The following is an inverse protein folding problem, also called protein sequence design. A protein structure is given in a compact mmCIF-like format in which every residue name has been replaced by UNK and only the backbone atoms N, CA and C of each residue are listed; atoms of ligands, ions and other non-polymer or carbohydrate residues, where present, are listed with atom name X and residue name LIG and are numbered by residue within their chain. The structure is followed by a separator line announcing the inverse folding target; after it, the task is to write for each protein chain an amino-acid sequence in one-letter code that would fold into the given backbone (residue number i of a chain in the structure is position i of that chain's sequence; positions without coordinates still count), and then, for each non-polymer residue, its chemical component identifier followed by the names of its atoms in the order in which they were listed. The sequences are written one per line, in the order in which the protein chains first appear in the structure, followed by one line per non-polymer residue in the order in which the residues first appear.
data_IF_364040742306
#
_entry.id   IF_364040742306
#
_cell.length_a   1.000
_cell.length_b   1.000
_cell.length_c   1.000
_cell.angle_alpha   90.00
_cell.angle_beta   90.00
_cell.angle_gamma   90.00
#
_symmetry.space_group_name_H-M   'P 1'
#
loop_
_entity.id
_entity.type
_entity.pdbx_description
1 polymer ?
#
# COMPACT_ATOMS: atom_id res chain seq x y z
N UNK A 1 -23.60 -0.24 8.16
CA UNK A 1 -24.07 0.59 6.83
C UNK A 1 -24.99 2.03 7.04
N UNK A 2 -25.69 1.59 7.75
CA UNK A 2 -27.27 2.55 8.09
C UNK A 2 -26.14 4.01 9.10
N UNK A 3 -25.52 3.51 9.87
CA UNK A 3 -24.72 4.85 10.32
C UNK A 3 -23.35 5.27 9.20
N UNK A 4 -23.04 4.85 8.29
CA UNK A 4 -21.75 5.24 7.06
C UNK A 4 -22.83 6.47 6.54
N UNK A 5 -24.21 5.71 6.04
CA UNK A 5 -25.32 6.52 5.43
C UNK A 5 -25.56 7.72 6.29
N UNK A 6 -25.84 8.20 7.62
CA UNK A 6 -25.87 9.17 7.98
C UNK A 6 -24.89 10.01 8.08
N UNK A 7 -23.58 9.80 7.86
CA UNK A 7 -22.17 10.48 8.31
C UNK A 7 -21.93 11.82 7.35
N UNK A 8 -22.27 12.56 7.92
CA UNK A 8 -21.92 14.35 7.28
C UNK A 8 -20.30 14.52 6.73
N UNK A 9 -19.46 13.44 6.85
CA UNK A 9 -17.80 13.58 7.00
C UNK A 9 -17.07 15.20 7.21
N UNK A 10 -17.42 15.68 8.55
CA UNK A 10 -17.00 17.55 8.01
C UNK A 10 -16.22 17.72 9.66
N UNK A 11 -16.01 16.44 10.20
CA UNK A 11 -15.11 15.95 10.83
C UNK A 11 -14.05 15.14 10.97
N UNK A 12 -12.83 15.28 11.59
CA UNK A 12 -11.76 13.98 12.00
C UNK A 12 -12.14 12.57 12.41
N UNK A 13 -13.64 12.73 13.32
CA UNK A 13 -14.20 12.07 13.98
C UNK A 13 -14.93 11.25 13.04
N UNK A 14 -15.86 12.07 11.99
CA UNK A 14 -16.74 11.09 10.61
C UNK A 14 -15.79 10.47 10.13
N UNK A 15 -14.30 10.68 9.66
CA UNK A 15 -14.03 10.04 8.63
C UNK A 15 -13.22 8.88 9.25
N UNK A 16 -12.76 8.77 10.67
CA UNK A 16 -12.60 7.78 11.42
C UNK A 16 -13.75 6.85 11.73
N UNK A 17 -14.56 7.13 11.87
CA UNK A 17 -16.36 6.65 12.13
C UNK A 17 -16.71 5.81 10.82
N UNK A 18 -16.34 6.16 9.56
CA UNK A 18 -16.66 5.60 8.65
C UNK A 18 -15.42 4.76 8.14
N UNK A 19 -14.35 5.02 8.36
CA UNK A 19 -13.40 4.00 7.96
C UNK A 19 -13.54 2.71 8.52
N UNK A 20 -13.63 2.40 10.08
CA UNK A 20 -14.08 1.96 10.99
C UNK A 20 -15.25 0.62 10.32
N UNK A 21 -16.26 1.19 9.85
CA UNK A 21 -17.54 0.54 8.88
C UNK A 21 -16.80 -0.05 7.68
N UNK A 22 -16.36 0.62 7.07
CA UNK A 22 -15.39 0.21 5.62
C UNK A 22 -14.80 -0.87 6.14
N UNK A 23 -13.88 -0.79 7.38
CA UNK A 23 -12.84 -2.00 7.18
C UNK A 23 -13.51 -3.13 8.01
N UNK A 24 -14.40 -2.67 9.33
CA UNK A 24 -15.24 -4.07 9.83
C UNK A 24 -15.17 -5.58 9.09
N UNK A 25 -16.04 -5.57 7.69
CA UNK A 25 -16.03 -6.16 7.23
C UNK A 25 -14.95 -7.39 6.86
N UNK A 26 -13.96 -6.61 7.10
CA UNK A 26 -12.60 -7.11 6.25
C UNK A 26 -11.68 -7.65 7.40
N UNK A 27 -11.59 -7.12 8.70
CA UNK A 27 -11.27 -7.44 9.72
C UNK A 27 -10.88 -8.89 10.11
N UNK A 28 -11.85 -9.34 10.08
CA UNK A 28 -12.37 -10.94 10.62
C UNK A 28 -11.17 -11.50 9.75
N UNK A 29 -11.77 -11.35 8.21
CA UNK A 29 -10.74 -12.51 6.93
C UNK A 29 -9.21 -11.69 6.68
N UNK A 30 -8.84 -10.56 7.70
CA UNK A 30 -7.46 -10.29 8.12
C UNK A 30 -6.51 -11.19 9.09
N UNK A 31 -7.23 -11.14 9.97
CA UNK A 31 -7.07 -11.54 11.31
C UNK A 31 -6.85 -13.22 11.19
N UNK A 32 -7.86 -14.03 10.63
CA UNK A 32 -7.83 -15.40 10.64
C UNK A 32 -7.00 -15.62 9.35
N UNK A 33 -6.78 -15.12 8.27
CA UNK A 33 -6.29 -15.79 6.63
C UNK A 33 -4.57 -15.73 6.84
N UNK A 34 -3.98 -16.95 6.96
CA UNK A 34 -2.57 -16.98 6.75
C UNK A 34 -2.03 -17.00 5.72
N UNK A 35 -2.72 -16.73 4.64
CA UNK A 35 -1.97 -15.85 3.10
C UNK A 35 -1.49 -14.79 3.21
N UNK A 36 -1.11 -14.07 2.17
CA UNK A 36 -0.10 -12.75 2.14
C UNK A 36 -1.36 -12.08 0.80
N UNK A 37 -2.79 -12.61 0.93
CA UNK A 37 -3.96 -11.67 0.35
C UNK A 37 -5.14 -11.97 0.97
N UNK A 38 -6.47 -11.26 0.40
CA UNK A 38 -7.83 -11.76 0.78
C UNK A 38 -8.40 -12.16 -0.21
N UNK A 39 -8.81 -13.05 0.13
CA UNK A 39 -10.14 -13.74 -0.82
C UNK A 39 -11.24 -13.46 -0.76
N UNK A 40 -11.41 -12.34 -1.66
CA UNK A 40 -13.09 -11.71 -1.12
C UNK A 40 -14.30 -12.07 -1.85
N UNK A 41 -14.24 -12.86 -2.81
CA UNK A 41 -14.55 -13.78 -3.96
C UNK A 41 -14.06 -13.81 -5.10
N UNK A 42 -15.16 -14.71 -5.91
CA UNK A 42 -14.34 -15.06 -7.68
C UNK A 42 -14.76 -14.13 -8.99
N UNK A 43 -15.79 -12.98 -8.18
CA UNK A 43 -16.16 -12.08 -9.36
C UNK A 43 -15.47 -11.06 -9.69
N UNK A 44 -14.06 -11.45 -10.65
CA UNK A 44 -13.00 -10.25 -11.08
C UNK A 44 -13.49 -10.19 -12.51
N UNK A 45 -12.80 -8.72 -12.93
CA UNK A 45 -12.75 -8.58 -14.39
C UNK A 45 -10.91 -8.66 -14.25
N UNK A 46 -10.77 -8.90 -15.84
CA UNK A 46 -9.30 -8.25 -16.25
C UNK A 46 -7.72 -9.05 -15.63
N UNK A 47 -7.95 -9.66 -14.61
CA UNK A 47 -6.60 -9.53 -13.58
C UNK A 47 -6.63 -10.81 -13.02
N UNK A 48 -5.77 -11.47 -12.63
CA UNK A 48 -5.36 -12.80 -12.13
C UNK A 48 -5.96 -12.55 -10.39
N UNK A 49 -6.43 -14.23 -10.14
CA UNK A 49 -6.85 -14.12 -8.27
C UNK A 49 -5.79 -13.53 -7.45
N UNK A 50 -4.56 -14.28 -7.86
CA UNK A 50 -3.04 -13.72 -6.54
C UNK A 50 -3.77 -11.59 -6.95
N UNK A 51 -3.85 -11.03 -8.26
CA UNK A 51 -3.49 -9.74 -7.87
C UNK A 51 -4.53 -9.12 -7.09
N UNK A 52 -6.14 -9.54 -7.39
CA UNK A 52 -6.88 -9.49 -6.67
C UNK A 52 -6.79 -9.45 -5.01
N UNK A 53 -6.62 -10.48 -4.75
CA UNK A 53 -6.44 -11.40 -3.29
C UNK A 53 -5.26 -9.48 -2.48
N UNK A 54 -4.25 -9.81 -3.11
CA UNK A 54 -3.05 -8.89 -2.67
C UNK A 54 -4.02 -7.55 -2.80
N UNK A 55 -4.58 -7.01 -3.72
CA UNK A 55 -5.28 -5.92 -3.73
C UNK A 55 -5.96 -5.52 -2.59
N UNK A 56 -6.75 -6.52 -2.24
CA UNK A 56 -7.87 -6.57 -1.46
C UNK A 56 -7.31 -6.37 -0.33
N UNK A 57 -5.58 -7.02 0.16
CA UNK A 57 -5.08 -6.72 1.68
C UNK A 57 -4.17 -5.53 1.19
N UNK A 58 -4.04 -4.71 0.65
CA UNK A 58 -3.11 -3.83 0.63
C UNK A 58 -3.70 -2.47 0.62
N UNK A 59 -4.78 -2.64 -0.65
CA UNK A 59 -5.58 -1.29 -0.83
C UNK A 59 -6.30 -0.69 0.58
N UNK A 60 -7.08 -0.77 1.29
CA UNK A 60 -7.02 -0.40 2.43
C UNK A 60 -6.31 0.23 3.56
N UNK A 61 -5.19 -0.26 3.39
CA UNK A 61 -3.77 0.37 3.72
C UNK A 61 -3.59 2.22 3.78
N UNK A 62 -4.36 2.52 2.59
CA UNK A 62 -4.14 4.11 2.23
C UNK A 62 -5.34 4.93 3.37
N UNK A 63 -6.04 3.94 3.87
CA UNK A 63 -6.93 4.74 5.16
C UNK A 63 -6.21 3.93 6.36
N UNK A 64 -6.01 2.78 6.53
CA UNK A 64 -5.89 2.42 8.02
C UNK A 64 -4.51 2.54 8.54
N UNK A 65 -3.40 2.71 7.23
CA UNK A 65 -1.90 3.59 8.16
C UNK A 65 -2.11 4.44 8.73
N UNK A 66 -2.83 5.73 8.11
CA UNK A 66 -3.13 7.11 8.66
C UNK A 66 -3.76 6.86 9.87
N UNK A 67 -4.82 5.98 9.79
CA UNK A 67 -5.53 6.13 11.30
C UNK A 67 -5.18 5.36 12.73
N UNK A 68 -3.66 4.55 12.03
CA UNK A 68 -2.67 3.89 13.64
C UNK A 68 -2.32 4.94 14.00
N UNK A 69 -2.24 6.16 13.05
CA UNK A 69 -1.08 7.74 13.62
C UNK A 69 -1.95 8.34 15.28
N UNK A 70 -3.66 7.24 15.25
CA UNK A 70 -4.55 8.26 15.77
C UNK A 70 -4.95 7.13 17.28
N UNK A 71 -4.86 5.65 16.64
CA UNK A 71 -5.70 4.52 17.15
C UNK A 71 -4.64 3.55 17.22
N UNK A 72 -4.22 3.13 17.78
CA UNK A 72 -3.28 2.24 17.58
C UNK A 72 -4.22 1.14 17.85
N UNK A 73 -3.80 -0.24 17.20
CA UNK A 73 -4.12 -1.27 17.23
C UNK A 73 -3.63 -2.30 16.28
N UNK A 74 -2.70 -3.49 17.59
CA UNK A 74 -1.59 -3.93 17.65
C UNK A 74 -1.98 -5.49 16.88
N UNK A 75 -3.15 -5.74 17.23
CA UNK A 75 -3.55 -7.11 16.15
C UNK A 75 -3.50 -7.10 14.92
N UNK A 76 -4.34 -6.05 14.32
CA UNK A 76 -4.31 -5.23 13.06
C UNK A 76 -3.18 -5.47 12.53
N UNK A 77 -2.46 -4.36 12.74
CA UNK A 77 -1.08 -4.31 12.71
C UNK A 77 0.07 -5.67 12.45
N UNK A 78 -0.12 -6.33 13.45
CA UNK A 78 0.84 -7.77 13.82
C UNK A 78 0.46 -8.10 12.71
N UNK A 79 -0.50 -8.40 12.38
CA UNK A 79 -1.45 -9.46 11.23
C UNK A 79 -1.14 -8.88 9.77
N UNK A 80 -0.91 -7.08 9.52
CA UNK A 80 -0.61 -6.92 8.45
C UNK A 80 1.08 -7.04 7.94
N UNK A 81 1.44 -6.96 9.56
CA UNK A 81 3.16 -7.07 8.90
C UNK A 81 3.70 -8.49 8.75
N UNK A 82 3.24 -9.44 9.26
CA UNK A 82 2.80 -10.79 8.84
C UNK A 82 2.73 -11.23 7.29
N UNK A 83 1.69 -11.08 6.85
CA UNK A 83 1.17 -10.94 5.66
C UNK A 83 2.13 -10.03 4.62
N UNK A 84 2.59 -8.78 5.00
CA UNK A 84 3.58 -8.34 4.02
C UNK A 84 5.10 -8.73 4.01
N UNK A 85 5.07 -9.76 4.97
CA UNK A 85 6.87 -10.02 4.90
C UNK A 85 6.30 -11.41 3.97
N UNK A 86 5.58 -12.03 4.51
CA UNK A 86 4.98 -13.17 3.71
C UNK A 86 5.09 -13.06 1.79
N UNK A 87 4.05 -12.09 1.72
CA UNK A 87 4.11 -11.70 0.11
C UNK A 87 5.26 -10.90 -0.43
N UNK A 88 6.09 -10.14 0.40
CA UNK A 88 7.37 -9.90 -0.59
C UNK A 88 8.57 -11.22 -0.24
N UNK A 89 8.58 -11.67 -0.07
CA UNK A 89 9.20 -13.18 0.63
C UNK A 89 9.57 -14.13 -1.15
N UNK A 90 10.62 -13.96 -1.74
CA UNK A 90 10.68 -15.18 -3.01
C UNK A 90 10.70 -16.60 -2.58
N UNK A 91 11.42 -16.83 -1.84
CA UNK A 91 10.81 -18.11 -1.04
C UNK A 91 9.26 -18.79 -0.25
N UNK A 92 8.84 -17.31 -0.11
CA UNK A 92 7.25 -17.89 0.92
C UNK A 92 6.35 -18.42 -0.47
N UNK A 93 5.86 -19.55 -0.16
CA UNK A 93 4.42 -19.91 -0.67
C UNK A 93 3.28 -19.08 -1.30
N UNK A 94 3.64 -17.77 -1.10
CA UNK A 94 2.27 -16.92 -0.66
C UNK A 94 3.41 -15.30 -1.13
N UNK A 95 4.33 -15.62 -1.93
CA UNK A 95 5.06 -14.88 -2.43
C UNK A 95 3.70 -13.93 -3.94
N UNK A 96 4.16 -12.70 -3.49
CA UNK A 96 3.18 -11.99 -4.39
C UNK A 96 3.55 -12.14 -6.09
N UNK A 97 5.24 -12.32 -6.59
CA UNK A 97 5.41 -12.89 -7.69
C UNK A 97 6.26 -11.04 -7.99
N UNK A 98 6.07 -11.01 -9.32
CA UNK A 98 7.16 -10.23 -10.24
C UNK A 98 5.95 -8.79 -10.80
N UNK A 99 6.09 -7.34 -10.62
CA UNK A 99 5.54 -7.04 -10.88
C UNK A 99 5.80 -6.67 -12.20
N UNK A 100 4.56 -6.31 -12.93
CA UNK A 100 5.01 -6.46 -14.46
C UNK A 100 4.70 -4.55 -15.17
N UNK A 101 4.98 -4.40 -15.92
CA UNK A 101 4.62 -3.12 -16.79
C UNK A 101 2.94 -2.80 -16.75
N UNK A 102 2.65 -1.26 -16.11
CA UNK A 102 0.84 -1.23 -16.09
C UNK A 102 0.58 -2.40 -14.72
N UNK A 103 0.91 -2.75 -14.19
CA UNK A 103 0.38 -3.49 -13.52
C UNK A 103 -0.41 -2.97 -12.16
N UNK A 104 -1.16 -3.34 -11.55
CA UNK A 104 -2.02 -2.74 -10.64
C UNK A 104 -1.11 -2.87 -9.13
N UNK A 105 -0.34 -3.73 -9.06
CA UNK A 105 1.19 -3.70 -8.07
C UNK A 105 1.73 -2.76 -7.58
N UNK A 106 1.38 -1.70 -8.63
CA UNK A 106 2.35 -0.60 -8.93
C UNK A 106 1.68 0.27 -8.03
N UNK A 107 0.24 0.39 -7.83
CA UNK A 107 -0.80 1.07 -7.15
C UNK A 107 -0.62 0.53 -5.72
N UNK A 108 -0.67 -0.59 -5.22
CA UNK A 108 -0.45 -1.34 -3.97
C UNK A 108 0.88 -1.02 -3.51
N UNK A 109 1.84 -0.65 -4.31
CA UNK A 109 3.66 -0.62 -3.83
C UNK A 109 3.47 0.74 -3.07
N UNK A 110 2.47 1.52 -3.36
CA UNK A 110 2.24 3.07 -3.38
C UNK A 110 1.37 3.01 -1.50
N UNK A 111 0.98 2.47 -1.47
CA UNK A 111 -0.33 2.15 -0.31
C UNK A 111 1.00 1.35 0.88
N UNK A 112 1.73 0.73 0.31
CA UNK A 112 3.06 -0.30 1.50
C UNK A 112 3.72 0.88 1.73
N UNK A 113 4.19 1.80 0.99
CA UNK A 113 5.28 3.06 0.66
C UNK A 113 4.69 4.06 1.83
N UNK A 114 3.24 4.41 1.18
CA UNK A 114 3.03 5.48 2.50
C UNK A 114 2.75 4.88 3.80
N UNK A 115 2.40 3.53 4.18
CA UNK A 115 2.40 2.98 5.38
C UNK A 115 4.19 2.88 6.07
N UNK A 116 4.97 2.58 5.52
CA UNK A 116 6.55 2.85 5.50
C UNK A 116 6.73 4.20 6.41
N UNK A 117 6.25 4.83 5.63
CA UNK A 117 6.73 6.36 5.55
C UNK A 117 6.18 7.09 7.31
N UNK A 118 4.59 6.15 7.26
CA UNK A 118 4.26 7.01 8.61
C UNK A 118 4.32 5.75 9.83
N UNK A 119 5.05 4.45 9.70
CA UNK A 119 5.33 3.71 10.60
C UNK A 119 6.58 3.31 10.91
N UNK A 120 7.80 3.22 10.20
CA UNK A 120 9.08 2.73 9.99
C UNK A 120 8.94 1.83 11.54
N UNK A 121 9.23 2.83 12.32
CA UNK A 121 9.67 1.62 13.79
C UNK A 121 8.97 0.79 13.59
N UNK A 122 7.82 0.73 13.58
CA UNK A 122 6.96 -0.69 13.15
C UNK A 122 7.25 -1.51 12.53
N UNK A 123 6.71 -1.33 10.94
CA UNK A 123 6.51 -1.95 10.11
C UNK A 123 8.14 -2.10 9.28
N UNK A 124 9.03 -1.22 10.11
CA UNK A 124 10.37 -1.71 9.27
C UNK A 124 11.34 -1.71 10.18
N UNK A 125 11.81 -1.15 11.56
CA UNK A 125 12.50 -1.13 12.38
C UNK A 125 12.35 -2.81 13.08
N UNK A 126 11.58 -3.43 12.99
CA UNK A 126 11.12 -4.29 13.71
C UNK A 126 11.54 -5.75 13.10
N UNK A 127 11.69 -5.08 11.31
CA UNK A 127 11.87 -6.45 10.54
C UNK A 127 13.50 -7.14 10.38
N UNK A 128 13.56 -8.45 10.36
CA UNK A 128 15.06 -9.35 10.16
C UNK A 128 15.60 -8.69 9.04
N UNK A 129 16.69 -8.42 9.26
CA UNK A 129 17.59 -7.95 7.64
C UNK A 129 17.11 -8.65 6.42
N UNK A 130 16.93 -10.04 6.24
CA UNK A 130 16.20 -10.51 5.03
C UNK A 130 14.73 -9.98 4.70
N UNK A 131 13.59 -9.83 5.49
CA UNK A 131 12.31 -9.41 5.53
C UNK A 131 13.04 -7.82 4.87
N UNK A 132 13.65 -6.77 5.56
CA UNK A 132 14.12 -5.81 4.81
C UNK A 132 14.31 -5.49 3.57
N UNK A 133 15.11 -6.49 2.94
CA UNK A 133 15.89 -6.91 1.78
C UNK A 133 14.66 -7.24 1.17
N UNK A 134 14.01 -8.09 1.24
CA UNK A 134 13.31 -8.59 0.44
C UNK A 134 11.73 -7.47 0.23
N UNK A 135 11.19 -6.59 1.09
CA UNK A 135 10.30 -5.61 0.88
C UNK A 135 11.37 -4.21 -0.24
N UNK A 136 12.31 -4.14 0.28
CA UNK A 136 13.19 -3.53 -0.86
C UNK A 136 12.86 -3.64 -2.13
N UNK A 137 13.33 -4.85 -2.65
CA UNK A 137 13.54 -5.67 -3.63
C UNK A 137 12.27 -5.41 -4.12
N UNK A 138 11.11 -5.76 -3.64
CA UNK A 138 9.70 -5.95 -3.99
C UNK A 138 9.04 -4.55 -4.29
N UNK A 139 9.75 -3.37 -3.66
CA UNK A 139 9.12 -2.29 -3.74
C UNK A 139 9.84 -1.69 -5.11
N UNK A 140 11.03 -2.09 -5.22
CA UNK A 140 12.02 -1.69 -6.49
C UNK A 140 11.71 -1.57 -7.29
N UNK A 141 11.25 -2.88 -7.86
CA UNK A 141 10.76 -3.28 -9.15
C UNK A 141 9.73 -2.79 -9.80
N UNK A 142 8.66 -1.89 -9.12
CA UNK A 142 7.72 -0.88 -9.57
C UNK A 142 8.40 0.61 -9.98
N UNK A 143 9.79 0.79 -10.11
CA UNK A 143 10.70 2.11 -10.25
C UNK A 143 10.70 1.67 -11.53
N UNK A 144 11.24 0.30 -11.89
CA UNK A 144 11.59 0.61 -13.57
C UNK A 144 10.72 0.31 -14.37
N UNK A 145 9.26 0.07 -13.81
CA UNK A 145 7.95 -0.41 -14.99
C UNK A 145 8.12 0.64 -15.40
N UNK A 146 6.89 0.58 -16.68
CA UNK A 146 6.64 1.81 -17.52
C UNK A 146 5.10 2.06 -16.74
N UNK A 147 4.21 2.85 -16.54
CA UNK A 147 3.72 3.63 -16.11
C UNK A 147 2.48 4.28 -17.16
N UNK A 148 1.30 4.47 -16.92
CA UNK A 148 0.41 5.61 -17.40
C UNK A 148 0.90 6.87 -17.04
N UNK A 149 1.27 7.95 -17.91
CA UNK A 149 1.58 9.75 -17.84
C UNK A 149 0.24 10.22 -17.15
N UNK A 150 0.44 9.47 -16.29
CA UNK A 150 -1.10 10.50 -15.21
C UNK A 150 -0.57 10.16 -13.14
N UNK A 151 -1.79 9.91 -12.40
CA UNK A 151 -1.42 10.14 -11.55
C UNK A 151 -0.43 8.90 -10.63
N UNK A 152 -0.01 7.79 -11.64
CA UNK A 152 1.00 6.58 -11.46
C UNK A 152 2.44 7.41 -11.00
N UNK A 153 2.27 8.49 -11.76
CA UNK A 153 3.71 9.14 -12.02
C UNK A 153 4.19 9.36 -9.78
N UNK A 154 2.61 9.75 -9.14
CA UNK A 154 3.08 9.94 -7.93
C UNK A 154 3.20 8.86 -7.10
N UNK A 155 3.02 7.97 -8.13
CA UNK A 155 3.43 6.28 -6.80
C UNK A 155 4.71 6.03 -6.72
N UNK A 156 5.61 6.33 -7.90
CA UNK A 156 6.97 6.29 -8.24
C UNK A 156 7.67 7.00 -6.83
N UNK A 157 6.85 8.70 -6.95
CA UNK A 157 7.59 9.53 -6.00
C UNK A 157 7.63 8.81 -4.36
N UNK A 158 6.21 8.27 -3.97
CA UNK A 158 6.06 7.45 -2.77
C UNK A 158 7.01 6.68 -2.49
N UNK A 159 7.50 5.76 -3.64
CA UNK A 159 8.27 4.52 -3.55
C UNK A 159 9.61 5.00 -3.25
N UNK A 160 9.97 5.73 -3.53
CA UNK A 160 11.58 6.49 -3.92
C UNK A 160 11.89 7.11 -2.54
N UNK A 161 10.80 7.90 -2.02
CA UNK A 161 10.79 8.33 -0.77
C UNK A 161 10.53 7.41 0.51
N UNK A 162 10.03 6.48 0.50
CA UNK A 162 9.59 5.23 1.60
C UNK A 162 10.92 4.57 1.38
N UNK A 163 11.41 4.19 0.04
CA UNK A 163 12.80 3.51 0.24
C UNK A 163 13.99 4.30 0.84
N UNK A 164 13.76 5.67 0.50
CA UNK A 164 14.95 6.36 1.16
C UNK A 164 15.08 6.39 2.50
N UNK A 165 13.91 6.42 3.03
CA UNK A 165 13.56 6.46 4.44
C UNK A 165 13.87 5.81 5.24
N UNK A 166 13.77 4.30 4.48
CA UNK A 166 14.20 2.85 5.29
C UNK A 166 15.60 2.93 4.82
N UNK A 167 16.72 3.83 3.96
CA UNK A 167 17.86 4.33 4.20
C UNK A 167 18.82 3.46 2.86
N UNK A 168 17.83 3.27 1.69
CA UNK A 168 18.22 3.16 0.95
C UNK A 168 18.87 4.35 0.18
N UNK A 169 19.73 4.74 -1.10
CA UNK A 169 20.23 5.55 -1.85
C UNK A 169 18.88 6.21 -2.56
N UNK A 170 19.20 7.33 -2.54
CA UNK A 170 18.05 8.57 -3.54
C UNK A 170 18.16 8.98 -4.68
N UNK A 171 17.80 8.45 -5.81
CA UNK A 171 18.16 9.18 -7.21
C UNK A 171 17.12 10.34 -7.40
N UNK A 172 17.83 11.30 -6.88
CA UNK A 172 17.41 12.93 -6.75
C UNK A 172 17.13 13.24 -8.16
N UNK A 173 17.60 13.09 -9.69
CA UNK A 173 17.58 13.12 -10.80
C UNK A 173 16.18 12.43 -11.16
N UNK A 174 15.84 11.12 -11.09
CA UNK A 174 14.53 10.47 -10.84
C UNK A 174 13.53 11.36 -10.30
N UNK A 175 13.92 10.92 -9.33
CA UNK A 175 12.69 11.89 -8.23
C UNK A 175 12.29 13.42 -9.21
N UNK A 176 13.12 14.46 -9.55
CA UNK A 176 12.99 15.65 -10.00
C UNK A 176 12.34 15.91 -11.18
N UNK A 177 12.69 14.49 -12.12
CA UNK A 177 12.34 14.11 -13.36
C UNK A 177 10.39 13.81 -13.01
N UNK A 178 10.08 13.15 -12.02
CA UNK A 178 8.83 12.66 -11.76
C UNK A 178 7.90 13.82 -10.94
N UNK A 179 8.54 14.53 -10.49
CA UNK A 179 7.73 15.95 -9.87
C UNK A 179 7.70 16.90 -11.09
N UNK A 180 8.66 16.62 -12.18
CA UNK A 180 8.03 17.91 -13.26
C UNK A 180 7.40 17.47 -14.31
N UNK A 181 6.96 16.40 -14.27
CA UNK A 181 6.20 15.32 -14.74
C UNK A 181 4.81 15.82 -14.38
N UNK A 182 4.85 15.55 -12.67
CA UNK A 182 3.44 15.69 -12.11
C UNK A 182 3.05 17.31 -12.97
N UNK A 183 4.15 18.07 -12.10
CA UNK A 183 3.64 19.75 -12.55
C UNK A 183 3.27 19.81 -13.68
N UNK A 184 3.93 19.03 -14.80
CA UNK A 184 3.30 19.62 -15.98
C UNK A 184 1.87 19.36 -16.30
N UNK A 185 1.24 18.50 -15.58
CA UNK A 185 -0.18 18.11 -15.76
C UNK A 185 -1.35 18.86 -14.90
N UNK A 186 -0.32 19.43 -14.15
CA UNK A 186 -1.71 20.95 -13.81
C UNK A 186 -2.12 21.80 -14.60
N UNK A 187 -3.43 22.01 -14.53
CA UNK A 187 -4.24 22.73 -15.65
C UNK A 187 -4.83 24.06 -15.12
N UNK A 188 -3.87 24.63 -13.42
CA UNK A 188 -4.61 26.00 -13.03
C UNK A 188 -5.77 25.33 -12.32
N UNK A 189 -7.37 25.19 -12.40
CA UNK A 189 -7.78 24.66 -11.09
C UNK A 189 -7.73 22.94 -11.11
N UNK A 190 -7.17 22.51 -11.77
CA UNK A 190 -6.84 20.52 -11.88
C UNK A 190 -5.46 20.37 -11.88
N UNK A 191 -5.91 18.92 -12.45
CA UNK A 191 -4.88 18.78 -12.96
C UNK A 191 -4.86 17.12 -14.19
#
# INVERSE_FOLDING_TARGET
MEKFKSNDFMTKQDYQMALEEIIRPLRQKILESDTSGLHLGSSGAVYDQQRADMEALVRPLWGIAPAWRFQKDDELRDAYLTKLIKGTDPASPYYWGLIEDYDQYIVETAALSLTLLLHKKYVWELLSNTAQQNMINWLSQALVRKIPKNNWTFFKVLIRTALFHCGEKLDRKKLTEEFQLIDSMYIGEGW
#
